data_IF_027651156009
#
_entry.id   IF_027651156009
#
_cell.length_a   1.000
_cell.length_b   1.000
_cell.length_c   1.000
_cell.angle_alpha   90.00
_cell.angle_beta   90.00
_cell.angle_gamma   90.00
#
_symmetry.space_group_name_H-M   'P 1'
#
loop_
_entity.id
_entity.type
_entity.pdbx_description
1 polymer ?
#
# COMPACT_ATOMS: atom_id res chain seq x y z
N UNK A 1 1.83 -19.65 3.98
CA UNK A 1 2.84 -18.98 3.33
C UNK A 1 3.43 -20.39 2.84
N UNK A 2 3.21 -20.53 1.59
CA UNK A 2 3.60 -21.51 0.66
C UNK A 2 5.14 -21.85 -0.11
N UNK A 3 5.65 -20.29 -0.22
CA UNK A 3 7.11 -20.21 -1.26
C UNK A 3 8.31 -20.44 -0.17
N UNK A 4 8.89 -21.07 -0.52
CA UNK A 4 10.32 -21.42 -0.16
C UNK A 4 11.85 -21.32 -1.27
N UNK A 5 12.69 -21.37 -0.58
CA UNK A 5 14.18 -21.18 -1.00
C UNK A 5 13.95 -22.64 -2.50
N UNK A 6 13.86 -23.81 -1.98
CA UNK A 6 14.11 -25.60 -2.28
C UNK A 6 12.85 -25.22 -3.89
N UNK A 7 11.07 -24.54 -3.32
CA UNK A 7 10.60 -24.79 -4.08
C UNK A 7 10.50 -23.81 -5.13
N UNK A 8 10.99 -22.63 -5.08
CA UNK A 8 11.66 -21.77 -6.40
C UNK A 8 12.45 -22.11 -7.00
N UNK A 9 13.45 -23.05 -6.58
CA UNK A 9 14.47 -23.80 -7.33
C UNK A 9 13.92 -24.80 -8.54
N UNK A 10 13.19 -25.45 -8.11
CA UNK A 10 12.33 -26.87 -8.67
C UNK A 10 11.33 -25.96 -9.26
N UNK A 11 10.55 -24.94 -9.24
CA UNK A 11 9.38 -24.29 -10.19
C UNK A 11 10.92 -23.61 -11.27
N UNK A 12 11.91 -23.04 -11.16
CA UNK A 12 12.93 -22.29 -12.18
C UNK A 12 13.24 -23.85 -13.08
N UNK A 13 13.19 -25.05 -12.77
CA UNK A 13 13.94 -25.92 -13.74
C UNK A 13 12.70 -26.31 -14.38
N UNK A 14 11.54 -26.65 -14.29
CA UNK A 14 10.62 -26.61 -14.28
C UNK A 14 10.24 -25.70 -15.50
N UNK A 15 10.09 -24.48 -15.40
CA UNK A 15 10.66 -23.09 -16.13
C UNK A 15 11.23 -23.20 -17.50
N UNK A 16 12.43 -23.69 -17.46
CA UNK A 16 13.36 -23.87 -18.16
C UNK A 16 13.81 -24.61 -18.73
N UNK A 17 12.39 -26.11 -18.43
CA UNK A 17 13.16 -27.21 -19.24
C UNK A 17 11.36 -27.76 -19.59
N UNK A 18 10.25 -26.88 -19.54
CA UNK A 18 9.67 -26.73 -20.05
C UNK A 18 8.57 -28.25 -21.08
N UNK A 19 8.55 -29.20 -20.15
CA UNK A 19 8.56 -30.17 -20.36
C UNK A 19 7.13 -30.92 -20.96
N UNK A 20 6.41 -30.03 -20.47
CA UNK A 20 4.64 -30.18 -21.21
C UNK A 20 4.57 -29.25 -21.91
N UNK A 21 5.63 -28.74 -22.69
CA UNK A 21 5.68 -28.02 -24.02
C UNK A 21 4.19 -26.98 -24.20
N UNK A 22 4.30 -26.60 -22.86
CA UNK A 22 3.32 -25.38 -22.79
C UNK A 22 3.90 -23.50 -23.13
N UNK A 23 2.61 -23.04 -23.64
CA UNK A 23 3.10 -21.71 -24.00
C UNK A 23 3.21 -20.77 -23.00
N UNK A 24 4.02 -19.64 -23.06
CA UNK A 24 5.01 -18.93 -22.19
C UNK A 24 3.78 -18.33 -21.05
N UNK A 25 2.50 -18.25 -21.42
CA UNK A 25 1.46 -17.75 -19.91
C UNK A 25 1.16 -18.91 -19.21
N UNK A 26 0.74 -19.90 -20.20
CA UNK A 26 0.54 -21.48 -19.28
C UNK A 26 1.26 -21.96 -18.07
N UNK A 27 2.92 -22.11 -18.81
CA UNK A 27 3.82 -22.30 -17.93
C UNK A 27 4.18 -21.20 -17.06
N UNK A 28 3.82 -19.86 -17.25
CA UNK A 28 4.46 -18.73 -16.27
C UNK A 28 3.53 -18.77 -14.75
N UNK A 29 1.97 -19.39 -15.09
CA UNK A 29 0.88 -19.38 -14.30
C UNK A 29 1.54 -21.26 -13.76
N UNK A 30 1.84 -21.91 -14.00
CA UNK A 30 2.17 -23.41 -13.77
C UNK A 30 3.45 -23.07 -12.60
N UNK A 31 4.30 -22.12 -12.91
CA UNK A 31 5.14 -21.96 -11.80
C UNK A 31 4.96 -20.53 -10.99
N UNK A 32 3.76 -20.00 -11.12
CA UNK A 32 3.30 -18.82 -10.67
C UNK A 32 4.47 -18.03 -10.38
N UNK A 33 5.20 -17.86 -11.73
CA UNK A 33 6.05 -16.21 -12.38
C UNK A 33 7.11 -16.57 -11.61
N UNK A 34 7.88 -17.74 -11.38
CA UNK A 34 9.15 -17.77 -11.22
C UNK A 34 10.00 -18.28 -12.67
N UNK A 35 10.81 -17.07 -13.25
CA UNK A 35 11.31 -17.14 -14.25
C UNK A 35 13.01 -17.13 -14.36
N UNK A 36 13.50 -16.72 -13.16
CA UNK A 36 14.65 -16.79 -12.57
C UNK A 36 15.52 -17.89 -11.79
N UNK A 37 16.35 -17.95 -11.72
CA UNK A 37 17.11 -18.95 -10.85
C UNK A 37 17.85 -17.95 -9.51
N UNK A 38 16.45 -18.51 -8.17
CA UNK A 38 16.98 -17.93 -7.49
C UNK A 38 18.60 -18.29 -6.87
N UNK A 39 19.37 -17.36 -6.26
CA UNK A 39 20.34 -17.26 -5.83
C UNK A 39 20.62 -17.06 -4.67
N UNK A 40 20.05 -16.80 -4.02
CA UNK A 40 20.14 -16.03 -2.43
C UNK A 40 18.68 -17.25 -1.78
N UNK A 41 19.26 -17.43 -0.29
CA UNK A 41 18.59 -17.67 0.37
C UNK A 41 17.44 -17.00 0.89
N UNK A 42 16.23 -16.62 1.29
CA UNK A 42 15.77 -15.61 1.80
C UNK A 42 14.71 -16.29 2.57
N UNK A 43 14.99 -15.30 4.47
CA UNK A 43 13.23 -15.79 4.90
C UNK A 43 12.82 -15.16 4.48
N UNK A 44 11.15 -16.04 4.19
CA UNK A 44 9.63 -15.57 3.74
C UNK A 44 8.73 -14.55 5.53
N UNK A 45 9.33 -13.45 5.21
CA UNK A 45 8.70 -12.63 6.00
C UNK A 45 8.20 -11.03 5.41
N UNK A 46 7.67 -10.41 6.13
CA UNK A 46 7.63 -8.86 5.34
C UNK A 46 8.40 -8.03 6.35
N UNK A 47 8.51 -6.68 5.23
CA UNK A 47 9.92 -5.59 5.97
C UNK A 47 8.87 -5.02 6.45
N UNK A 48 8.91 -4.49 7.78
CA UNK A 48 7.78 -3.07 8.44
C UNK A 48 8.04 -1.94 8.09
N UNK A 49 9.07 -1.73 7.54
CA UNK A 49 9.46 0.11 7.05
C UNK A 49 8.69 0.28 5.35
N UNK A 50 9.38 -0.57 4.62
CA UNK A 50 8.55 -0.65 3.43
C UNK A 50 7.01 -1.01 3.28
N UNK A 51 6.45 -2.11 3.79
CA UNK A 51 4.64 -2.19 4.87
C UNK A 51 4.34 -0.93 5.13
N UNK A 52 4.96 -0.22 5.81
CA UNK A 52 4.56 0.90 6.27
C UNK A 52 4.29 2.51 5.58
N UNK A 53 5.61 2.31 4.67
CA UNK A 53 5.62 3.45 3.61
C UNK A 53 4.46 2.87 2.49
N UNK A 54 4.23 1.66 2.22
CA UNK A 54 3.68 0.99 1.25
C UNK A 54 1.83 1.69 1.77
N UNK A 55 1.29 1.12 2.69
CA UNK A 55 0.28 1.22 3.43
C UNK A 55 -0.07 2.78 3.25
N UNK A 56 1.17 3.65 3.87
CA UNK A 56 0.96 5.12 4.02
C UNK A 56 0.92 5.60 2.61
N UNK A 57 1.59 5.41 1.48
CA UNK A 57 0.59 5.82 0.36
C UNK A 57 -0.38 5.48 -0.38
N UNK A 58 -1.05 4.09 -0.09
CA UNK A 58 -2.27 4.10 -0.48
C UNK A 58 -2.87 5.00 0.45
N UNK A 59 -3.26 4.59 1.33
CA UNK A 59 -3.85 5.48 2.16
C UNK A 59 -3.59 7.12 2.01
N UNK A 60 -2.25 7.89 1.70
CA UNK A 60 -2.60 9.03 0.76
C UNK A 60 -3.17 8.94 -0.50
N UNK A 61 -3.54 8.02 -1.25
CA UNK A 61 -3.99 8.43 -2.44
C UNK A 61 -5.24 7.89 -2.35
N UNK A 62 -6.19 7.01 -1.53
CA UNK A 62 -7.50 7.13 -0.99
C UNK A 62 -7.73 8.66 -0.72
N UNK A 63 -7.44 9.50 0.53
CA UNK A 63 -7.58 10.82 0.32
C UNK A 63 -7.84 11.60 -0.77
N UNK A 64 -6.61 11.48 -1.76
CA UNK A 64 -6.91 12.06 -3.01
C UNK A 64 -8.16 12.09 -3.75
N UNK A 65 -8.55 10.82 -3.78
CA UNK A 65 -9.64 9.87 -4.73
C UNK A 65 -11.03 10.10 -4.17
N UNK A 66 -10.83 10.69 -2.56
CA UNK A 66 -12.08 11.16 -1.86
C UNK A 66 -12.47 12.12 -2.09
N UNK A 67 -11.29 12.96 -1.48
CA UNK A 67 -11.30 14.55 -1.90
C UNK A 67 -12.30 15.08 -3.24
N UNK A 68 -11.90 14.26 -4.23
CA UNK A 68 -12.51 14.18 -5.61
C UNK A 68 -13.64 13.53 -5.79
N UNK A 69 -14.14 12.72 -5.18
CA UNK A 69 -15.11 11.99 -5.36
C UNK A 69 -15.24 11.15 -6.57
N UNK A 70 -14.01 10.38 -6.47
CA UNK A 70 -13.72 9.65 -7.87
C UNK A 70 -14.52 9.00 -8.45
N UNK A 71 -15.52 8.18 -6.79
CA UNK A 71 -16.37 7.18 -7.34
C UNK A 71 -17.51 7.91 -8.27
N UNK A 72 -18.24 9.49 -7.77
CA UNK A 72 -19.35 9.70 -8.67
C UNK A 72 -18.71 10.30 -10.37
N UNK A 73 -17.30 10.45 -10.17
CA UNK A 73 -16.65 10.87 -11.15
C UNK A 73 -15.45 10.07 -11.63
N UNK A 74 -15.89 9.02 -12.10
CA UNK A 74 -14.79 7.85 -12.52
C UNK A 74 -13.90 8.93 -13.76
N UNK A 75 -14.12 8.86 -14.51
CA UNK A 75 -12.99 9.46 -15.64
C UNK A 75 -12.47 10.95 -15.42
N UNK A 76 -11.68 11.38 -14.46
CA UNK A 76 -11.51 12.28 -13.55
C UNK A 76 -10.33 12.30 -14.95
N UNK A 77 -9.60 13.73 -15.07
CA UNK A 77 -8.67 13.71 -16.37
C UNK A 77 -7.34 14.31 -15.36
N UNK A 78 -6.23 14.16 -15.29
CA UNK A 78 -5.20 14.53 -14.99
C UNK A 78 -5.21 15.68 -14.29
N UNK A 79 -5.82 16.78 -14.55
CA UNK A 79 -5.35 18.15 -14.20
C UNK A 79 -6.26 17.96 -12.64
N UNK A 80 -7.63 17.31 -13.09
CA UNK A 80 -8.04 17.47 -11.85
C UNK A 80 -7.67 16.66 -10.81
N UNK A 81 -6.88 15.56 -11.35
CA UNK A 81 -6.27 14.90 -9.98
C UNK A 81 -5.16 15.62 -9.36
N UNK A 82 -4.28 16.09 -9.80
CA UNK A 82 -3.45 17.19 -9.63
C UNK A 82 -3.74 18.32 -8.73
N UNK A 83 -5.04 18.57 -8.62
CA UNK A 83 -5.85 19.47 -7.94
C UNK A 83 -6.35 18.92 -7.15
N UNK A 84 -6.64 17.73 -6.96
CA UNK A 84 -7.16 17.04 -5.54
C UNK A 84 -5.94 16.84 -4.91
N UNK A 85 -4.55 16.70 -5.48
CA UNK A 85 -3.48 16.40 -4.53
C UNK A 85 -3.30 17.53 -3.98
N UNK A 86 -3.01 18.75 -4.97
CA UNK A 86 -2.92 20.03 -4.66
C UNK A 86 -3.54 20.62 -3.72
N UNK A 87 -4.91 20.36 -3.30
CA UNK A 87 -5.58 20.76 -2.19
C UNK A 87 -5.57 19.95 -0.98
N UNK A 88 -5.51 18.44 -1.01
CA UNK A 88 -4.96 17.49 0.29
C UNK A 88 -3.49 17.88 0.75
N UNK A 89 -2.41 17.89 -0.24
CA UNK A 89 -1.01 18.48 0.08
C UNK A 89 -1.23 20.39 0.96
N UNK A 90 -1.92 21.25 0.52
CA UNK A 90 -2.19 22.38 1.09
C UNK A 90 -2.73 22.20 2.33
N UNK A 91 -3.69 21.56 2.91
CA UNK A 91 -4.73 21.24 3.81
C UNK A 91 -3.49 20.28 5.07
N UNK A 92 -3.48 19.55 4.32
CA UNK A 92 -2.19 18.60 5.45
C UNK A 92 -0.98 19.48 6.09
N UNK A 93 -0.79 20.55 4.89
CA UNK A 93 0.45 21.42 5.40
C UNK A 93 -0.21 22.74 6.35
N UNK A 94 -1.13 22.90 6.47
CA UNK A 94 -1.97 24.08 7.13
C UNK A 94 -2.30 23.36 8.48
N UNK A 95 -3.14 21.96 8.83
CA UNK A 95 -3.38 21.61 10.07
C UNK A 95 -2.52 20.63 10.41
N UNK A 96 -1.69 19.81 9.76
CA UNK A 96 -0.47 18.98 10.14
C UNK A 96 0.88 19.32 10.81
N UNK A 97 1.24 20.70 9.62
CA UNK A 97 2.42 21.20 9.60
C UNK A 97 3.47 19.88 8.71
N UNK A 98 2.59 19.53 7.46
CA UNK A 98 3.06 18.23 6.91
C UNK A 98 3.80 19.09 5.54
N UNK A 99 4.54 19.19 5.29
CA UNK A 99 4.99 19.46 3.86
C UNK A 99 5.59 17.92 3.00
N UNK A 100 4.48 18.90 1.71
CA UNK A 100 4.80 17.34 0.70
C UNK A 100 5.23 16.98 0.31
N UNK A 101 5.83 15.72 -0.14
CA UNK A 101 7.04 15.00 -0.32
C UNK A 101 6.99 14.35 -1.99
N UNK A 102 7.76 14.61 -2.55
CA UNK A 102 7.92 13.73 -4.13
C UNK A 102 7.62 12.54 -3.26
N UNK A 103 8.04 11.53 -2.90
CA UNK A 103 8.46 10.36 -2.56
C UNK A 103 8.04 9.96 -1.23
N UNK A 104 7.10 9.17 -1.04
CA UNK A 104 6.76 8.34 0.46
C UNK A 104 7.73 7.86 1.61
N UNK A 105 7.88 8.77 2.27
CA UNK A 105 9.41 8.11 3.44
C UNK A 105 8.57 7.84 4.65
N UNK A 106 9.50 7.02 5.47
CA UNK A 106 9.18 6.15 6.92
C UNK A 106 9.01 7.66 7.69
N UNK A 107 9.19 8.89 7.75
CA UNK A 107 8.98 9.93 8.81
C UNK A 107 7.59 10.29 8.49
N UNK A 108 7.22 10.64 7.20
CA UNK A 108 5.77 11.00 6.01
C UNK A 108 4.98 10.11 6.77
N UNK A 109 4.96 8.88 6.27
CA UNK A 109 4.09 7.60 6.78
C UNK A 109 3.52 7.83 8.19
N UNK A 110 4.53 7.78 9.06
CA UNK A 110 4.55 7.46 10.73
C UNK A 110 3.39 8.90 11.01
N UNK A 111 3.42 9.65 10.95
CA UNK A 111 2.61 11.10 10.70
C UNK A 111 1.13 10.96 9.79
N UNK A 112 0.88 10.90 8.72
CA UNK A 112 -0.11 10.73 7.70
C UNK A 112 -1.19 9.32 8.30
N UNK A 113 -0.40 8.59 9.33
CA UNK A 113 -1.07 7.78 9.56
C UNK A 113 -1.76 7.80 11.02
N UNK A 114 -2.25 8.42 11.05
CA UNK A 114 -3.15 8.93 12.55
C UNK A 114 -4.26 9.74 12.71
N UNK A 115 -5.01 9.21 13.35
CA UNK A 115 -6.60 9.75 13.55
C UNK A 115 -6.44 11.37 13.45
N UNK A 116 -5.83 12.07 13.86
CA UNK A 116 -6.03 13.78 13.40
C UNK A 116 -5.55 13.76 12.30
N UNK A 117 -5.10 13.02 11.49
CA UNK A 117 -5.10 12.98 9.60
C UNK A 117 -6.44 13.05 9.11
N UNK A 118 -6.61 11.91 9.48
CA UNK A 118 -7.72 11.54 8.86
C UNK A 118 -9.37 12.68 9.38
N UNK A 119 -9.26 13.03 10.27
CA UNK A 119 -10.27 14.20 10.96
C UNK A 119 -9.72 14.94 10.16
N UNK A 120 -8.43 15.69 9.98
CA UNK A 120 -8.01 16.99 9.11
C UNK A 120 -8.74 16.65 7.55
N UNK A 121 -8.45 15.35 7.01
CA UNK A 121 -9.09 15.13 5.20
C UNK A 121 -10.53 15.22 5.52
N UNK A 122 -11.36 14.41 6.72
CA UNK A 122 -12.48 14.64 6.62
C UNK A 122 -13.37 16.13 6.64
N UNK A 123 -12.35 16.76 6.78
CA UNK A 123 -12.75 18.26 6.60
C UNK A 123 -13.02 18.68 5.13
N UNK A 124 -12.37 17.86 3.82
CA UNK A 124 -12.31 17.87 2.65
C UNK A 124 -13.01 17.33 1.77
N UNK A 125 -13.83 16.26 2.41
CA UNK A 125 -14.94 15.91 2.29
C UNK A 125 -16.49 15.84 2.63
N UNK A 126 -17.31 16.00 1.38
CA UNK A 126 -18.30 16.35 1.51
C UNK A 126 -19.78 15.16 2.28
N UNK A 127 -19.42 13.91 2.01
CA UNK A 127 -20.20 12.40 2.31
C UNK A 127 -19.77 12.54 3.58
N UNK A 128 -21.12 12.70 5.10
CA UNK A 128 -20.80 12.05 6.11
C UNK A 128 -20.68 10.67 6.35
N UNK A 129 -20.96 9.89 5.27
CA UNK A 129 -20.75 8.20 5.14
C UNK A 129 -19.74 8.44 4.60
N UNK A 130 -18.74 8.69 3.88
CA UNK A 130 -17.57 8.77 3.78
C UNK A 130 -16.75 9.02 4.49
N UNK A 131 -16.69 10.03 5.38
CA UNK A 131 -16.24 10.90 6.70
C UNK A 131 -15.95 9.18 7.34
N UNK A 132 -16.77 8.80 7.78
CA UNK A 132 -17.37 7.33 8.45
C UNK A 132 -16.61 6.77 8.35
N UNK A 133 -16.92 6.16 7.16
CA UNK A 133 -15.92 5.25 6.63
C UNK A 133 -14.44 4.81 6.79
N UNK A 134 -14.13 6.23 6.59
CA UNK A 134 -11.95 6.66 6.29
C UNK A 134 -11.79 6.89 7.80
N UNK A 135 -12.79 7.12 8.38
CA UNK A 135 -12.17 7.07 10.31
C UNK A 135 -11.93 5.45 11.00
N UNK A 136 -12.98 4.53 10.33
CA UNK A 136 -13.19 3.23 10.78
C UNK A 136 -12.27 2.52 10.18
N UNK A 137 -11.99 3.07 8.62
CA UNK A 137 -10.38 2.47 8.08
C UNK A 137 -9.00 2.97 8.56
N UNK A 138 -9.13 3.73 9.30
CA UNK A 138 -8.28 4.14 10.05
C UNK A 138 -7.94 3.79 11.20
N UNK A 139 -8.49 3.56 12.43
CA UNK A 139 -9.03 2.81 13.34
C UNK A 139 -8.78 1.41 13.33
N UNK A 140 -9.19 0.52 12.26
CA UNK A 140 -8.81 -0.68 12.25
C UNK A 140 -7.10 -1.09 11.95
N UNK A 141 -6.75 -0.19 11.11
CA UNK A 141 -5.21 0.19 10.60
C UNK A 141 -4.59 0.33 11.86
N UNK A 142 -4.93 1.41 12.16
CA UNK A 142 -4.39 1.54 13.90
C UNK A 142 -4.17 0.56 15.25
N UNK A 143 -5.49 0.02 15.23
CA UNK A 143 -5.30 -1.34 15.90
C UNK A 143 -4.55 -2.61 15.30
N UNK A 144 -4.55 -2.44 13.95
CA UNK A 144 -3.75 -3.87 13.98
C UNK A 144 -1.89 -3.37 13.44
N UNK A 145 -1.65 -2.77 13.39
CA UNK A 145 -0.08 -1.83 13.27
C UNK A 145 0.75 -1.96 13.99
N UNK A 146 0.51 -2.13 15.21
CA UNK A 146 1.23 -2.39 16.61
C UNK A 146 1.93 -3.88 16.10
N UNK A 147 0.62 -4.92 15.70
CA UNK A 147 1.02 -6.53 15.85
C UNK A 147 2.60 -6.47 14.39
N UNK A 148 2.86 -5.95 13.71
CA UNK A 148 3.94 -6.63 12.65
C UNK A 148 4.95 -5.19 13.19
N UNK A 149 5.38 -4.23 14.09
CA UNK A 149 6.21 -3.29 14.43
C UNK A 149 6.63 -2.74 15.58
N UNK A 150 5.92 -3.62 16.55
CA UNK A 150 6.36 -3.73 17.50
C UNK A 150 7.72 -4.98 17.75
N UNK A 151 8.45 -4.82 18.97
CA UNK A 151 9.68 -5.96 18.80
C UNK A 151 9.01 -7.44 19.31
N UNK A 152 7.86 -7.28 20.10
CA UNK A 152 7.53 -8.37 21.01
C UNK A 152 5.98 -8.40 20.95
N UNK A 153 5.42 -8.62 19.92
CA UNK A 153 3.56 -8.32 20.09
C UNK A 153 2.78 -9.24 21.05
N UNK A 154 3.71 -10.52 21.08
CA UNK A 154 3.06 -10.85 22.50
C UNK A 154 2.81 -10.26 23.65
N UNK A 155 3.75 -9.35 24.04
CA UNK A 155 4.11 -8.95 25.32
C UNK A 155 3.91 -7.06 25.23
N UNK A 156 3.78 -6.22 24.05
CA UNK A 156 3.46 -5.04 23.71
C UNK A 156 1.93 -5.30 23.76
#
# INVERSE_FOLDING_TARGET
ITRSHKQNLERYEMWRSNRHHESADELRDRVKGVSAKPFIETLPSIDALHCDIGNAAEFYKIFQLEIGEVFKNPNASKEERKRWQSTLDKHLRKKMNLKPIMRMNGNFARKLMSQETVDAVCELIHSEERRVALRELMDLYLKMKPVWRSSCPSKE
#
